data_IF_878694920651
#
_entry.id   IF_878694920651
#
_cell.length_a   1.000
_cell.length_b   1.000
_cell.length_c   1.000
_cell.angle_alpha   90.00
_cell.angle_beta   90.00
_cell.angle_gamma   90.00
#
_symmetry.space_group_name_H-M   'P 1'
#
loop_
_entity.id
_entity.type
_entity.pdbx_description
1 polymer ?
#
# COMPACT_ATOMS: atom_id res chain seq x y z
N UNK A 1 4.94 0.87 -38.60
CA UNK A 1 4.00 1.35 -37.43
C UNK A 1 4.39 0.10 -36.75
N UNK A 2 5.38 0.06 -35.80
CA UNK A 2 5.31 -0.84 -34.56
C UNK A 2 3.98 -1.28 -33.73
N UNK A 3 3.31 -2.99 -33.71
CA UNK A 3 2.09 -2.47 -32.73
C UNK A 3 2.90 -2.13 -31.11
N UNK A 4 1.99 -1.09 -30.69
CA UNK A 4 2.19 -0.52 -29.55
C UNK A 4 2.07 -2.21 -28.86
N UNK A 5 2.62 -2.80 -27.80
CA UNK A 5 3.02 -3.63 -26.69
C UNK A 5 1.76 -3.01 -26.15
N UNK A 6 0.51 -3.77 -26.10
CA UNK A 6 -0.50 -3.87 -25.13
C UNK A 6 0.03 -3.89 -23.83
N UNK A 7 0.26 -3.01 -22.89
CA UNK A 7 0.77 -2.70 -21.50
C UNK A 7 0.07 -3.93 -20.83
N UNK A 8 0.63 -5.22 -20.35
CA UNK A 8 -0.40 -5.98 -19.37
C UNK A 8 -0.42 -5.40 -17.93
N UNK A 9 -1.55 -5.48 -17.43
CA UNK A 9 -2.80 -5.32 -16.73
C UNK A 9 -1.86 -5.24 -15.39
N UNK A 10 -1.32 -4.47 -14.39
CA UNK A 10 -0.57 -4.35 -13.93
C UNK A 10 -0.58 -5.33 -12.62
N UNK A 11 -0.41 -5.94 -11.79
CA UNK A 11 -0.34 -6.70 -10.93
C UNK A 11 0.11 -6.21 -9.36
N UNK A 12 -0.62 -6.00 -8.37
CA UNK A 12 -0.73 -5.60 -7.15
C UNK A 12 -0.37 -6.95 -6.10
N UNK A 13 0.67 -6.47 -5.28
CA UNK A 13 0.44 -7.67 -4.39
C UNK A 13 0.67 -6.90 -2.97
N UNK A 14 0.00 -7.34 -1.65
CA UNK A 14 -0.42 -6.95 -0.29
C UNK A 14 0.97 -7.85 0.38
N UNK A 15 1.61 -6.86 1.11
CA UNK A 15 2.20 -7.44 2.28
C UNK A 15 1.50 -7.25 3.52
N UNK A 16 0.46 -8.54 3.56
CA UNK A 16 -0.45 -7.84 4.81
C UNK A 16 -1.91 -7.36 4.64
N UNK A 17 -2.82 -8.52 5.12
CA UNK A 17 -4.12 -8.03 4.46
C UNK A 17 -5.03 -7.75 6.14
N UNK A 18 -4.68 -6.74 6.45
CA UNK A 18 -5.19 -5.45 7.46
C UNK A 18 -6.79 -4.74 6.94
N UNK A 19 -6.65 -4.05 7.82
CA UNK A 19 -8.21 -2.75 7.56
C UNK A 19 -7.82 -1.75 6.34
N UNK A 20 -6.40 -1.67 6.51
CA UNK A 20 -6.04 -0.39 5.25
C UNK A 20 -5.99 -1.43 4.25
N UNK A 21 -5.47 -2.56 4.02
CA UNK A 21 -5.25 -3.38 2.92
C UNK A 21 -6.49 -3.66 2.08
N UNK A 22 -7.32 -4.02 3.04
CA UNK A 22 -9.33 -4.06 2.90
C UNK A 22 -9.89 -3.36 1.66
N UNK A 23 -9.17 -1.77 2.84
CA UNK A 23 -10.05 -0.78 2.11
C UNK A 23 -9.30 -0.21 0.36
N UNK A 24 -7.61 -0.55 0.03
CA UNK A 24 -7.63 -0.30 -1.14
C UNK A 24 -7.63 -1.49 -2.10
N UNK A 25 -7.68 -2.55 -1.65
CA UNK A 25 -8.33 -3.16 -2.42
C UNK A 25 -9.52 -3.48 -3.04
N UNK A 26 -10.49 -3.40 -1.94
CA UNK A 26 -12.47 -3.27 -2.30
C UNK A 26 -12.45 -1.71 -3.23
N UNK A 27 -11.49 -0.88 -2.88
CA UNK A 27 -11.89 0.40 -3.91
C UNK A 27 -11.17 0.35 -5.21
N UNK A 28 -9.70 -0.99 -5.37
CA UNK A 28 -9.14 -0.61 -6.59
C UNK A 28 -10.30 -1.99 -7.39
N UNK A 29 -11.27 -2.70 -6.90
CA UNK A 29 -11.55 -3.90 -7.57
C UNK A 29 -13.14 -2.57 -7.98
N UNK A 30 -14.04 -2.17 -6.88
CA UNK A 30 -14.95 -0.96 -7.58
C UNK A 30 -14.26 0.09 -8.38
N UNK A 31 -12.78 0.47 -8.90
CA UNK A 31 -12.46 0.86 -10.05
C UNK A 31 -11.71 0.10 -11.30
N UNK A 32 -12.74 -1.34 -11.00
CA UNK A 32 -12.47 -2.15 -12.61
C UNK A 32 -11.76 -3.22 -12.37
N UNK A 33 -10.54 -2.91 -11.05
CA UNK A 33 -9.20 -3.79 -11.22
C UNK A 33 -10.09 -5.40 -11.33
N UNK A 34 -9.31 -6.05 -11.82
CA UNK A 34 -9.91 -7.49 -11.57
C UNK A 34 -8.91 -8.50 -10.27
N UNK A 35 -9.84 -8.79 -10.04
CA UNK A 35 -9.02 -9.60 -8.58
C UNK A 35 -8.08 -10.38 -8.91
N UNK A 36 -7.84 -11.02 -10.12
CA UNK A 36 -6.82 -11.72 -10.45
C UNK A 36 -5.61 -10.67 -10.57
N UNK A 37 -5.48 -9.68 -10.70
CA UNK A 37 -4.61 -8.48 -11.10
C UNK A 37 -3.85 -8.58 -9.33
N UNK A 38 -4.45 -8.54 -8.30
CA UNK A 38 -4.47 -8.65 -6.84
C UNK A 38 -4.25 -9.83 -6.46
N UNK A 39 -3.00 -9.75 -5.01
CA UNK A 39 -2.59 -10.60 -4.37
C UNK A 39 -2.14 -10.15 -2.83
N UNK A 40 -2.46 -11.30 -2.24
CA UNK A 40 -2.03 -10.70 -0.66
C UNK A 40 -1.41 -12.29 0.06
N UNK A 41 -0.55 -11.48 0.88
CA UNK A 41 0.00 -12.43 1.91
C UNK A 41 0.24 -11.94 3.45
N UNK A 42 -0.75 -13.02 4.57
CA UNK A 42 -0.85 -12.57 5.46
C UNK A 42 -1.04 -13.38 6.48
N UNK A 43 -0.25 -13.56 7.74
CA UNK A 43 0.06 -14.93 8.63
C UNK A 43 -1.65 -15.08 9.38
N UNK A 44 -2.71 -14.76 9.22
CA UNK A 44 -3.92 -14.71 9.92
C UNK A 44 -5.13 -15.04 8.50
N UNK A 45 -5.18 -15.98 8.38
CA UNK A 45 -6.05 -16.75 7.97
C UNK A 45 -7.48 -16.17 7.77
N UNK A 46 -8.23 -15.35 9.09
CA UNK A 46 -9.03 -14.67 9.13
C UNK A 46 -9.21 -13.59 8.17
N UNK A 47 -8.12 -12.77 8.15
CA UNK A 47 -7.62 -11.94 7.30
C UNK A 47 -7.84 -12.11 5.55
N UNK A 48 -7.06 -13.06 5.54
CA UNK A 48 -7.28 -13.51 3.85
C UNK A 48 -8.48 -13.95 3.59
N UNK A 49 -9.60 -14.59 4.20
CA UNK A 49 -10.87 -14.84 4.12
C UNK A 49 -11.49 -13.47 3.50
N UNK A 50 -11.61 -12.61 4.31
CA UNK A 50 -12.23 -11.32 4.02
C UNK A 50 -11.50 -10.89 2.81
N UNK A 51 -10.19 -11.32 2.25
CA UNK A 51 -10.13 -10.64 0.81
C UNK A 51 -10.55 -11.92 -0.22
N UNK A 52 -10.69 -13.06 0.04
CA UNK A 52 -11.39 -13.77 -0.82
C UNK A 52 -12.58 -13.35 -1.23
N UNK A 53 -13.13 -12.64 -0.09
CA UNK A 53 -15.08 -12.33 -0.31
C UNK A 53 -14.79 -11.10 -1.33
N UNK A 54 -13.76 -10.69 -1.97
CA UNK A 54 -13.52 -9.64 -2.88
C UNK A 54 -13.01 -10.76 -3.47
N UNK A 55 -13.33 -11.95 -4.22
CA UNK A 55 -12.65 -12.68 -5.22
C UNK A 55 -11.00 -12.99 -5.77
N UNK A 56 -10.08 -12.18 -4.76
CA UNK A 56 -9.14 -12.61 -4.76
C UNK A 56 -8.87 -14.14 -4.77
N UNK A 57 -7.95 -14.81 -6.04
CA UNK A 57 -7.45 -16.05 -5.01
C UNK A 57 -5.77 -16.35 -4.69
N UNK A 58 -5.07 -15.05 -5.11
CA UNK A 58 -3.57 -15.40 -4.87
C UNK A 58 -3.77 -15.24 -3.86
N UNK A 59 -3.42 -15.33 -2.67
CA UNK A 59 -3.46 -15.57 -1.25
C UNK A 59 -2.76 -16.54 -0.13
N UNK A 60 -1.79 -16.24 0.66
CA UNK A 60 -1.19 -17.18 1.33
C UNK A 60 -0.60 -16.73 2.34
N UNK A 61 -0.25 -17.66 3.65
CA UNK A 61 -0.37 -17.73 5.05
C UNK A 61 0.94 -16.83 5.31
N UNK A 62 2.12 -17.63 4.38
CA UNK A 62 3.68 -16.73 3.76
C UNK A 62 3.76 -16.28 2.64
N UNK A 63 4.70 -15.39 2.88
CA UNK A 63 4.84 -14.58 1.23
C UNK A 63 5.72 -15.47 0.44
N UNK A 64 5.11 -16.88 0.07
CA UNK A 64 5.97 -17.46 -0.61
C UNK A 64 5.31 -17.12 -2.67
N UNK A 65 6.23 -17.12 -3.22
CA UNK A 65 5.73 -16.44 -4.59
C UNK A 65 4.77 -15.65 -5.07
N UNK A 66 4.53 -15.01 -3.61
CA UNK A 66 3.12 -13.92 -4.30
C UNK A 66 3.33 -13.06 -4.30
N UNK A 67 4.91 -11.94 -4.40
CA UNK A 67 5.30 -11.11 -4.42
C UNK A 67 6.02 -10.99 -5.95
N UNK A 68 6.55 -12.21 -6.66
CA UNK A 68 6.83 -12.27 -7.94
C UNK A 68 6.31 -12.41 -8.89
N UNK A 69 6.78 -11.19 -9.80
CA UNK A 69 6.39 -10.49 -10.73
C UNK A 69 4.91 -9.33 -10.52
N UNK A 70 4.99 -8.84 -9.49
CA UNK A 70 4.27 -7.40 -8.92
C UNK A 70 4.51 -6.75 -9.38
N UNK A 71 4.22 -5.84 -10.05
CA UNK A 71 4.66 -3.86 -10.40
C UNK A 71 4.45 -2.81 -9.10
N UNK A 72 3.73 -3.05 -8.15
CA UNK A 72 3.76 -2.75 -7.26
C UNK A 72 3.48 -3.81 -6.01
N UNK A 73 4.44 -3.61 -4.96
CA UNK A 73 4.33 -4.31 -3.34
C UNK A 73 3.80 -3.08 -2.71
N UNK A 74 2.82 -3.18 -1.84
CA UNK A 74 2.24 -2.51 -0.91
C UNK A 74 2.58 -2.89 0.83
N UNK A 75 3.25 -2.30 0.99
CA UNK A 75 3.58 -3.43 2.37
C UNK A 75 2.51 -2.52 3.52
N UNK A 76 1.82 -3.35 3.62
CA UNK A 76 0.27 -3.27 4.78
C UNK A 76 0.20 -3.90 5.88
N UNK A 77 1.42 -4.02 6.63
CA UNK A 77 1.78 -4.26 8.35
C UNK A 77 2.24 -3.22 8.67
N UNK A 78 2.19 -3.44 10.68
CA UNK A 78 2.60 -2.70 11.56
C UNK A 78 3.82 -2.35 11.41
N UNK A 79 4.39 -0.49 11.72
CA UNK A 79 5.96 -0.43 11.74
C UNK A 79 6.73 -1.52 12.13
N UNK A 80 6.46 -1.81 13.21
CA UNK A 80 7.16 -2.80 14.18
C UNK A 80 7.40 -4.37 13.33
N UNK A 81 6.53 -4.51 12.63
CA UNK A 81 6.63 -5.95 11.84
C UNK A 81 7.47 -5.45 10.58
N UNK A 82 7.72 -4.34 9.85
CA UNK A 82 8.05 -3.78 8.79
C UNK A 82 9.71 -4.45 8.24
N UNK A 83 10.78 -4.30 9.10
CA UNK A 83 12.10 -5.36 8.86
C UNK A 83 11.50 -6.83 8.54
N UNK A 84 11.28 -7.42 9.51
CA UNK A 84 10.82 -8.71 9.22
C UNK A 84 10.08 -8.91 8.10
N UNK A 85 8.79 -8.35 7.66
CA UNK A 85 8.25 -8.67 6.47
C UNK A 85 9.01 -7.96 5.30
N UNK A 86 9.10 -7.31 5.32
CA UNK A 86 10.72 -7.12 4.42
C UNK A 86 11.24 -8.28 3.66
N UNK A 87 11.71 -8.57 5.17
CA UNK A 87 12.90 -9.41 5.01
C UNK A 87 12.76 -10.65 4.13
N UNK A 88 11.19 -11.37 4.19
CA UNK A 88 10.51 -12.28 3.55
C UNK A 88 10.60 -12.09 2.54
N UNK A 89 10.67 -10.91 1.96
CA UNK A 89 10.14 -10.95 0.28
C UNK A 89 11.26 -10.65 -0.17
N UNK A 90 12.34 -10.39 0.10
CA UNK A 90 13.94 -9.94 0.07
C UNK A 90 14.22 -10.33 -1.62
N UNK A 91 14.29 -10.06 -2.58
CA UNK A 91 14.84 -10.80 -3.75
C UNK A 91 13.54 -11.28 -4.76
N UNK A 92 12.22 -10.98 -4.09
CA UNK A 92 10.92 -11.30 -4.89
C UNK A 92 10.59 -10.20 -5.62
N UNK A 93 11.29 -8.91 -5.43
CA UNK A 93 10.80 -7.59 -5.92
C UNK A 93 11.56 -7.72 -7.16
N UNK A 94 11.04 -7.18 -8.48
CA UNK A 94 11.90 -7.39 -9.75
C UNK A 94 12.16 -6.04 -9.91
N UNK A 95 13.31 -5.83 -10.88
CA UNK A 95 14.04 -4.51 -11.11
C UNK A 95 13.17 -3.21 -11.09
N UNK A 96 12.00 -3.55 -12.28
CA UNK A 96 10.49 -2.93 -12.37
C UNK A 96 10.11 -2.88 -11.17
N UNK A 97 9.86 -3.38 -10.44
CA UNK A 97 8.76 -3.58 -9.56
C UNK A 97 9.00 -1.87 -8.63
N UNK A 98 8.06 -1.83 -7.66
CA UNK A 98 8.28 -0.67 -6.23
C UNK A 98 7.56 -1.33 -5.46
N UNK A 99 8.01 -0.49 -4.18
CA UNK A 99 7.59 -0.80 -2.55
C UNK A 99 7.15 0.75 -2.35
N UNK A 100 5.42 0.50 -2.22
CA UNK A 100 4.67 1.34 -1.57
C UNK A 100 4.40 1.01 0.08
N UNK A 101 5.30 2.05 1.05
CA UNK A 101 4.73 1.58 2.76
C UNK A 101 3.51 2.42 2.97
N UNK A 102 2.71 1.93 3.42
CA UNK A 102 2.08 3.02 4.30
C UNK A 102 1.97 2.88 6.05
N UNK A 103 3.50 2.23 6.56
CA UNK A 103 4.24 2.30 7.71
C UNK A 103 3.93 3.68 8.10
N UNK A 104 3.46 4.09 9.74
CA UNK A 104 4.20 5.31 9.62
C UNK A 104 5.63 5.18 10.16
N UNK A 105 6.37 6.61 9.78
CA UNK A 105 7.92 6.65 10.79
C UNK A 105 8.67 6.22 10.28
N UNK A 106 8.80 5.24 8.90
CA UNK A 106 9.38 4.40 8.68
C UNK A 106 10.52 4.84 7.71
N UNK A 107 11.34 5.66 7.48
CA UNK A 107 12.06 6.32 6.25
C UNK A 107 11.99 5.22 4.88
N UNK A 108 12.41 5.54 3.81
CA UNK A 108 12.51 5.50 2.68
C UNK A 108 14.13 5.01 2.90
N UNK A 109 15.28 5.43 3.62
CA UNK A 109 16.44 4.85 3.60
C UNK A 109 16.26 3.61 4.55
N UNK A 110 15.52 2.95 5.64
CA UNK A 110 15.23 2.29 6.20
C UNK A 110 14.91 1.18 5.45
N UNK A 111 13.53 1.28 4.62
CA UNK A 111 13.01 0.73 3.89
C UNK A 111 14.05 -0.10 3.04
N UNK A 112 14.58 0.63 2.13
CA UNK A 112 15.54 0.09 0.97
C UNK A 112 16.28 -0.40 2.20
N UNK A 113 17.41 -0.21 2.82
CA UNK A 113 18.08 -1.04 3.74
C UNK A 113 17.62 -2.66 3.65
N UNK A 114 16.26 -3.26 4.00
CA UNK A 114 15.69 -4.37 3.58
C UNK A 114 15.39 -4.67 2.66
N UNK A 115 14.95 -4.13 1.86
CA UNK A 115 14.59 -4.88 0.34
C UNK A 115 15.91 -4.26 -0.64
N UNK A 116 16.68 -4.02 -0.62
CA UNK A 116 17.81 -3.78 -1.05
C UNK A 116 18.13 -2.21 -2.12
N UNK A 117 19.46 -1.07 -1.85
CA UNK A 117 19.58 0.15 -2.08
C UNK A 117 18.53 0.46 -3.84
N UNK A 118 18.67 -0.63 -4.85
CA UNK A 118 17.89 -0.12 -5.74
C UNK A 118 16.30 -0.36 -6.15
N UNK A 119 15.85 -0.76 -4.95
CA UNK A 119 14.34 -0.83 -5.48
C UNK A 119 13.59 0.45 -4.97
N UNK A 120 12.77 0.59 -6.06
CA UNK A 120 11.88 2.03 -5.65
C UNK A 120 11.07 1.70 -4.99
N UNK A 121 11.21 3.05 -3.84
CA UNK A 121 10.68 3.22 -2.53
C UNK A 121 9.61 4.52 -2.80
N UNK A 122 8.13 4.42 -2.78
CA UNK A 122 7.37 5.03 -2.04
C UNK A 122 6.57 5.01 -0.65
N UNK A 123 7.08 6.19 0.07
CA UNK A 123 6.21 5.65 1.38
C UNK A 123 4.70 6.98 1.18
N UNK A 124 3.96 5.96 1.96
CA UNK A 124 2.49 7.04 1.73
C UNK A 124 1.88 7.09 3.33
N UNK A 125 1.53 7.82 3.52
CA UNK A 125 0.85 8.16 5.00
C UNK A 125 -1.15 8.08 4.46
N UNK A 126 -1.84 7.44 4.81
CA UNK A 126 -3.17 7.33 4.50
C UNK A 126 -3.60 7.75 6.29
N UNK A 127 -5.20 7.84 5.98
CA UNK A 127 -5.83 8.12 7.63
C UNK A 127 -7.31 7.25 7.25
N UNK A 128 -7.64 6.48 8.42
CA UNK A 128 -8.83 5.83 8.59
C UNK A 128 -9.98 5.73 7.70
N UNK A 129 -10.50 6.94 7.94
CA UNK A 129 -11.16 7.08 6.59
C UNK A 129 -11.21 6.55 5.07
N UNK A 130 -10.32 6.10 4.68
CA UNK A 130 -9.77 5.44 3.83
C UNK A 130 -10.97 3.81 3.87
N UNK A 131 -11.47 3.04 4.90
CA UNK A 131 -12.35 2.05 5.26
C UNK A 131 -14.18 2.29 4.45
N UNK A 132 -13.83 3.60 4.37
CA UNK A 132 -15.00 4.09 3.37
C UNK A 132 -14.97 4.65 2.06
N UNK A 133 -13.89 4.70 1.39
CA UNK A 133 -13.71 5.19 0.65
C UNK A 133 -13.31 7.35 0.78
N UNK A 134 -12.83 7.27 2.12
CA UNK A 134 -13.25 8.90 2.20
C UNK A 134 -11.74 8.87 2.57
N UNK A 135 -10.67 8.50 2.37
CA UNK A 135 -9.45 8.63 2.90
C UNK A 135 -8.67 9.96 2.42
N UNK A 136 -7.67 10.04 3.34
CA UNK A 136 -6.66 10.88 2.22
C UNK A 136 -5.19 10.59 2.60
N UNK A 137 -4.46 10.23 1.30
CA UNK A 137 -3.34 10.05 1.66
C UNK A 137 -1.99 10.78 1.27
N UNK A 138 -1.18 10.98 1.90
CA UNK A 138 0.21 11.51 1.24
C UNK A 138 0.74 10.77 0.93
N UNK A 139 1.53 10.83 -0.22
CA UNK A 139 2.86 9.86 -1.18
C UNK A 139 3.93 10.96 -1.25
N UNK A 140 5.16 10.34 -0.78
CA UNK A 140 6.36 10.74 -1.03
C UNK A 140 6.96 9.38 -1.89
N UNK A 141 8.32 9.21 -2.78
CA UNK A 141 8.52 8.92 -3.49
C UNK A 141 10.12 9.22 -3.44
N UNK A 142 11.07 7.92 -3.51
CA UNK A 142 12.80 8.40 -3.57
C UNK A 142 12.70 8.75 -5.20
N UNK A 143 14.04 9.47 -5.61
CA UNK A 143 14.36 9.52 -6.81
C UNK A 143 14.33 8.40 -7.63
N UNK A 144 14.55 7.63 -7.44
CA UNK A 144 14.73 6.76 -8.39
C UNK A 144 13.14 5.83 -8.97
N UNK A 145 12.36 6.21 -8.69
CA UNK A 145 10.89 6.13 -8.83
C UNK A 145 10.51 6.67 -10.24
N UNK A 146 9.86 5.53 -11.35
CA UNK A 146 9.33 6.31 -12.51
C UNK A 146 7.89 7.00 -12.42
N UNK A 147 7.53 7.42 -13.76
CA UNK A 147 6.56 7.85 -13.77
C UNK A 147 5.26 6.97 -13.61
N UNK A 148 5.61 5.83 -14.05
CA UNK A 148 4.62 4.90 -14.38
C UNK A 148 4.80 4.32 -13.00
N UNK A 149 5.29 4.16 -11.78
CA UNK A 149 5.37 3.71 -10.40
C UNK A 149 4.56 4.60 -9.62
N UNK A 150 4.61 5.55 -9.95
CA UNK A 150 4.11 7.10 -8.90
C UNK A 150 2.28 6.77 -9.47
N UNK A 151 2.64 6.42 -10.98
CA UNK A 151 0.52 6.76 -10.95
C UNK A 151 0.30 5.49 -10.96
N UNK A 152 0.65 3.80 -10.86
CA UNK A 152 0.43 2.94 -10.15
C UNK A 152 0.31 2.98 -8.57
N UNK A 153 1.06 3.41 -7.90
CA UNK A 153 0.84 4.27 -6.89
C UNK A 153 -0.25 5.16 -6.26
N UNK A 154 -0.35 5.96 -7.20
CA UNK A 154 -1.21 6.65 -7.03
C UNK A 154 -2.55 6.48 -7.66
N UNK A 155 -3.21 5.32 -8.46
CA UNK A 155 -4.25 4.58 -8.46
C UNK A 155 -4.60 4.04 -7.69
N UNK A 156 -3.85 3.38 -6.38
CA UNK A 156 -3.95 2.21 -5.20
C UNK A 156 -4.71 2.98 -4.41
N UNK A 157 -3.59 4.76 -3.81
CA UNK A 157 -4.17 5.21 -3.10
C UNK A 157 -5.52 6.12 -2.85
N UNK A 158 -5.50 6.47 -4.61
CA UNK A 158 -7.23 7.05 -4.97
C UNK A 158 -8.17 6.28 -4.88
N UNK A 159 -8.15 4.78 -4.67
CA UNK A 159 -8.90 3.75 -4.74
C UNK A 159 -9.55 4.08 -3.40
N UNK A 160 -9.10 4.07 -2.00
CA UNK A 160 -9.65 4.48 -0.72
C UNK A 160 -9.61 5.84 -0.53
N UNK A 161 -9.41 6.87 -1.36
CA UNK A 161 -10.03 8.43 -1.15
C UNK A 161 -9.06 9.49 -2.20
N UNK A 162 -8.76 10.40 -1.42
CA UNK A 162 -7.90 11.82 -2.05
C UNK A 162 -6.37 11.77 -2.21
N UNK A 163 -5.65 11.60 -2.75
CA UNK A 163 -4.06 11.26 -2.68
C UNK A 163 -3.83 12.62 -3.15
N UNK A 164 -2.47 13.39 -2.57
CA UNK A 164 -1.44 14.20 -2.62
C UNK A 164 -0.36 13.84 -2.37
N UNK A 165 0.78 14.65 -3.51
CA UNK A 165 2.17 14.26 -3.05
C UNK A 165 3.06 15.26 -2.54
N UNK A 166 3.71 14.84 -1.56
CA UNK A 166 4.39 15.77 -1.08
C UNK A 166 5.85 16.33 -1.36
N UNK A 167 6.41 17.55 -1.29
CA UNK A 167 7.80 18.18 -1.59
C UNK A 167 9.01 17.53 -0.97
N UNK A 168 8.60 17.09 0.25
CA UNK A 168 9.85 16.49 0.88
C UNK A 168 9.41 15.50 1.82
N UNK A 169 10.21 14.26 2.41
CA UNK A 169 10.12 13.29 2.92
C UNK A 169 9.16 13.46 4.64
N UNK A 170 9.98 14.21 4.66
CA UNK A 170 9.56 15.29 6.05
C UNK A 170 8.36 15.70 6.54
N UNK A 171 7.76 15.57 5.15
CA UNK A 171 6.51 16.64 5.30
C UNK A 171 5.47 15.54 5.74
N UNK A 172 5.35 14.18 5.74
CA UNK A 172 4.97 12.71 5.90
C UNK A 172 4.78 12.81 7.80
N UNK A 173 5.73 13.70 8.23
CA UNK A 173 5.15 13.25 9.65
C UNK A 173 4.44 14.20 9.94
N UNK A 174 4.17 15.44 9.85
CA UNK A 174 3.37 16.67 9.77
C UNK A 174 1.58 16.08 9.43
N UNK A 175 1.84 15.56 7.81
CA UNK A 175 0.77 14.55 7.57
C UNK A 175 0.19 13.56 8.70
N UNK A 176 0.88 13.19 9.56
CA UNK A 176 0.87 12.03 10.55
C UNK A 176 0.00 12.46 11.58
N UNK A 177 0.69 13.59 11.89
CA UNK A 177 0.61 14.50 13.23
C UNK A 177 -1.03 15.24 13.00
N UNK A 178 -1.30 15.36 11.51
CA UNK A 178 -3.16 16.44 11.36
C UNK A 178 -3.83 15.23 11.16
N UNK A 179 -3.41 14.56 9.54
CA UNK A 179 -4.25 13.75 9.20
C UNK A 179 -4.02 12.14 9.48
N UNK A 180 -3.18 11.82 9.76
CA UNK A 180 -3.26 10.55 10.61
C UNK A 180 -4.07 10.26 11.68
N UNK A 181 -3.76 11.35 12.60
CA UNK A 181 -4.23 11.35 14.07
C UNK A 181 -5.63 11.97 14.48
N UNK A 182 -5.95 13.05 13.39
CA UNK A 182 -6.80 13.69 13.70
C UNK A 182 -8.12 13.65 13.31
N UNK A 183 -8.35 12.04 13.02
CA UNK A 183 -9.70 11.27 13.31
C UNK A 183 -9.97 10.72 14.35
N UNK A 184 -9.15 10.36 14.93
CA UNK A 184 -8.98 9.75 16.66
C UNK A 184 -10.14 10.70 17.04
N UNK A 185 -9.14 11.78 17.41
CA UNK A 185 -9.88 13.02 18.52
C UNK A 185 -11.08 13.19 18.05
N UNK A 186 -11.29 13.69 16.58
CA UNK A 186 -12.67 13.90 16.70
C UNK A 186 -13.92 12.44 16.54
N UNK A 187 -13.30 11.37 16.54
CA UNK A 187 -14.08 10.19 16.94
C UNK A 187 -14.42 10.25 18.61
N UNK A 188 -13.51 10.70 19.43
CA UNK A 188 -13.61 11.12 20.80
C UNK A 188 -14.39 12.12 21.63
N UNK A 189 -13.81 13.09 20.74
CA UNK A 189 -15.23 14.12 20.91
C UNK A 189 -16.55 14.11 20.64
N UNK A 190 -16.39 13.26 19.51
CA UNK A 190 -18.07 13.12 18.85
C UNK A 190 -18.55 11.89 20.00
N UNK A 191 -17.94 11.49 20.56
CA UNK A 191 -18.36 10.26 21.24
C UNK A 191 -19.09 10.47 22.87
N UNK A 192 -17.79 11.40 23.28
CA UNK A 192 -17.90 12.02 24.68
C UNK A 192 -19.37 13.38 24.78
N UNK A 193 -19.56 14.29 23.84
CA UNK A 193 -20.68 14.84 23.44
C UNK A 193 -22.18 14.12 22.87
N UNK A 194 -22.05 12.96 22.68
CA UNK A 194 -23.26 12.06 22.31
C UNK A 194 -23.66 10.85 23.39
N UNK A 195 -22.56 11.15 25.05
CA UNK A 195 -22.87 10.93 26.19
C UNK A 195 -23.86 12.07 27.03
#
# INVERSE_FOLDING_TARGET
>A
RHPMSAKMAPHIAFLGAGNMASAMISGLIAEGFSPNQLRASDPSEAALARLQEYGLTRLGTTPDEIFEGADLTVAAVKPQIIPRALASIKGQLGPDSALLSIAAGIPIASLQSHVGPDVSVIRCMPNTPAMIGLGASALFAADTVSASQRSLAEQVTNAAGTTVWVASEALLDAVTAVSGSGPAYFFALIEAIAR
#
